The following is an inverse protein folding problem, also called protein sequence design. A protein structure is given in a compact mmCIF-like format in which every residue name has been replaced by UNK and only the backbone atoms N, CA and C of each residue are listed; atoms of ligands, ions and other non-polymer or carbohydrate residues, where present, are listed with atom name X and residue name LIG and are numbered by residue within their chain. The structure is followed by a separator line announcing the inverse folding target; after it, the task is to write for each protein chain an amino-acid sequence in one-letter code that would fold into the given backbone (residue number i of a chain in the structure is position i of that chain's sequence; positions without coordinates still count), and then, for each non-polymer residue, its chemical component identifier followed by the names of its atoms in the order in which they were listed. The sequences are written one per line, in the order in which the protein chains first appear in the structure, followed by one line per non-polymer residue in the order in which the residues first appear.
data_IF_016273173558
#
_entry.id   IF_016273173558
#
_cell.length_a   1.000
_cell.length_b   1.000
_cell.length_c   1.000
_cell.angle_alpha   90.00
_cell.angle_beta   90.00
_cell.angle_gamma   90.00
#
_symmetry.space_group_name_H-M   'P 1'
#
loop_
_entity.id
_entity.type
_entity.pdbx_description
1 polymer ?
#
# COMPACT_ATOMS: atom_id res chain seq x y z
N UNK A 1 -47.06 -2.87 21.59
CA UNK A 1 -46.28 -2.19 20.39
C UNK A 1 -44.71 -2.67 21.19
N UNK A 2 -44.34 -3.94 20.73
CA UNK A 2 -42.87 -4.73 21.24
C UNK A 2 -41.85 -3.86 20.26
N UNK A 3 -40.68 -3.74 20.24
CA UNK A 3 -39.43 -3.42 20.08
C UNK A 3 -38.99 -4.58 19.60
N UNK A 4 -39.08 -4.74 17.91
CA UNK A 4 -38.24 -5.34 17.11
C UNK A 4 -36.67 -5.30 17.53
N UNK A 5 -35.85 -6.15 17.77
CA UNK A 5 -34.48 -5.94 18.28
C UNK A 5 -33.37 -5.77 16.86
N UNK A 6 -33.26 -4.85 16.50
CA UNK A 6 -31.97 -4.19 15.71
C UNK A 6 -30.79 -5.80 15.49
N UNK A 7 -31.07 -6.59 14.43
CA UNK A 7 -29.98 -8.21 14.18
C UNK A 7 -28.25 -7.16 14.09
N UNK A 8 -27.71 -7.21 15.13
CA UNK A 8 -26.29 -6.95 14.81
C UNK A 8 -25.90 -7.82 14.29
N UNK A 9 -25.45 -6.97 12.57
CA UNK A 9 -24.78 -7.25 11.95
C UNK A 9 -23.21 -7.37 11.87
N UNK A 10 -22.91 -8.70 11.75
CA UNK A 10 -21.74 -9.57 11.72
C UNK A 10 -20.99 -9.41 10.37
N UNK A 11 -20.25 -8.24 10.39
CA UNK A 11 -19.15 -8.05 9.59
C UNK A 11 -18.56 -9.51 8.41
N UNK A 12 -18.83 -9.30 7.16
CA UNK A 12 -18.42 -10.66 6.53
C UNK A 12 -16.96 -10.85 6.86
N UNK A 13 -16.56 -12.06 6.57
CA UNK A 13 -15.22 -12.61 7.12
C UNK A 13 -14.27 -12.11 5.98
N UNK A 14 -14.79 -11.66 4.77
CA UNK A 14 -13.53 -11.05 4.06
C UNK A 14 -13.25 -9.65 4.63
N UNK A 15 -13.57 -9.05 5.09
CA UNK A 15 -13.42 -7.84 5.57
C UNK A 15 -12.11 -8.00 6.52
N UNK A 16 -12.54 -9.39 7.34
CA UNK A 16 -11.82 -9.33 8.80
C UNK A 16 -10.73 -9.99 7.81
N UNK A 17 -10.40 -10.79 7.02
CA UNK A 17 -9.31 -11.41 5.71
C UNK A 17 -8.77 -9.95 5.56
N UNK A 18 -9.34 -9.40 4.96
CA UNK A 18 -8.88 -7.67 4.25
C UNK A 18 -8.02 -6.91 4.90
N UNK A 19 -8.59 -6.51 6.08
CA UNK A 19 -8.16 -6.25 7.08
C UNK A 19 -7.12 -6.61 8.07
N UNK A 20 -6.70 -7.93 8.13
CA UNK A 20 -5.40 -8.19 8.08
C UNK A 20 -4.54 -8.64 7.15
N UNK A 21 -4.77 -8.77 5.97
CA UNK A 21 -3.65 -8.63 4.98
C UNK A 21 -3.43 -7.04 4.69
N UNK A 22 -4.10 -6.12 4.88
CA UNK A 22 -3.87 -4.73 4.92
C UNK A 22 -3.07 -4.23 6.10
N UNK A 23 -3.15 -4.83 7.28
CA UNK A 23 -2.35 -4.62 8.24
C UNK A 23 -0.70 -5.00 8.68
N UNK A 24 -0.88 -6.22 7.52
CA UNK A 24 0.33 -6.79 7.70
C UNK A 24 1.40 -6.10 6.51
N UNK A 25 0.43 -5.89 5.43
CA UNK A 25 1.04 -5.22 4.22
C UNK A 25 2.14 -3.53 4.79
N UNK A 26 0.78 -3.08 5.86
CA UNK A 26 1.11 -1.58 6.20
C UNK A 26 2.74 -1.87 6.99
N UNK A 27 2.55 -2.96 8.26
CA UNK A 27 3.64 -2.98 9.12
C UNK A 27 5.00 -3.16 8.51
N UNK A 28 4.80 -4.42 7.66
CA UNK A 28 5.79 -4.13 6.66
C UNK A 28 6.69 -3.54 5.44
N UNK A 29 5.34 -2.65 5.22
CA UNK A 29 5.99 -1.59 4.06
C UNK A 29 6.64 -0.46 4.85
N UNK A 30 6.31 0.20 6.14
CA UNK A 30 6.66 0.68 6.85
C UNK A 30 8.29 0.83 7.90
N UNK A 31 8.13 -0.99 8.62
CA UNK A 31 9.52 -1.39 8.58
C UNK A 31 10.93 -1.52 7.68
N UNK A 32 9.98 -2.00 6.07
CA UNK A 32 11.28 -1.51 5.09
C UNK A 32 11.55 0.27 4.71
N UNK A 33 10.84 0.80 4.76
CA UNK A 33 10.64 2.42 4.22
C UNK A 33 11.75 2.89 5.72
N UNK A 34 11.62 2.74 7.03
CA UNK A 34 12.21 3.09 7.90
C UNK A 34 14.33 2.52 8.39
N UNK A 35 14.30 0.87 7.52
CA UNK A 35 15.54 0.60 7.71
C UNK A 35 15.85 1.00 6.72
N UNK A 36 15.73 0.73 5.33
CA UNK A 36 16.49 0.77 3.80
C UNK A 36 17.43 2.09 4.00
N UNK A 37 17.22 3.26 4.56
CA UNK A 37 18.16 4.27 4.37
C UNK A 37 19.10 3.79 5.47
N UNK A 38 18.85 3.39 6.70
CA UNK A 38 19.97 3.09 7.92
C UNK A 38 20.63 1.93 7.10
N UNK A 39 20.27 1.06 6.58
CA UNK A 39 21.30 0.12 5.73
C UNK A 39 22.21 0.46 5.08
N UNK A 40 21.55 1.25 4.01
CA UNK A 40 22.08 1.81 2.64
C UNK A 40 23.53 3.03 3.25
N UNK A 41 23.04 3.28 4.42
CA UNK A 41 24.57 4.20 4.77
C UNK A 41 25.27 3.04 5.74
N UNK A 42 24.79 2.59 6.66
CA UNK A 42 25.61 2.13 7.78
C UNK A 42 26.16 0.68 7.14
N UNK A 43 25.42 0.23 6.36
CA UNK A 43 25.90 -1.37 5.96
C UNK A 43 26.65 -1.46 4.30
N UNK A 44 25.64 -0.08 3.52
CA UNK A 44 26.55 -0.56 2.17
C UNK A 44 27.47 0.96 2.05
N UNK A 45 27.68 1.78 2.66
CA UNK A 45 28.63 3.20 3.13
C UNK A 45 27.96 3.92 2.02
N UNK A 46 26.71 4.14 1.78
CA UNK A 46 26.11 4.59 0.91
C UNK A 46 25.89 6.71 1.47
N UNK A 47 26.68 7.35 0.63
CA UNK A 47 26.03 8.87 1.40
C UNK A 47 24.74 9.21 1.40
N UNK A 48 24.59 10.40 2.47
CA UNK A 48 22.65 10.74 2.36
C UNK A 48 22.52 11.16 1.39
N UNK A 49 23.10 11.99 0.40
CA UNK A 49 23.04 12.66 -0.68
C UNK A 49 22.34 11.75 -1.88
N UNK A 50 22.95 10.53 -1.52
CA UNK A 50 22.63 9.41 -2.92
C UNK A 50 21.44 9.04 -2.33
N UNK A 51 21.16 8.86 -1.06
CA UNK A 51 19.83 8.07 -0.65
C UNK A 51 18.71 9.18 -0.93
N UNK A 52 19.14 10.54 -0.67
CA UNK A 52 18.00 11.08 -1.17
C UNK A 52 17.56 11.47 -2.13
N UNK A 53 18.92 11.29 -3.02
CA UNK A 53 18.41 11.15 -4.47
C UNK A 53 17.54 10.04 -5.14
N UNK A 54 17.94 8.96 -4.51
CA UNK A 54 17.33 7.58 -4.60
C UNK A 54 15.82 7.59 -4.36
N UNK A 55 15.25 8.19 -2.72
CA UNK A 55 14.12 8.33 -2.47
C UNK A 55 13.55 9.04 -3.45
N UNK A 56 14.19 10.17 -3.71
CA UNK A 56 13.08 11.37 -4.38
C UNK A 56 13.01 10.80 -5.69
N UNK A 57 13.72 10.43 -6.92
CA UNK A 57 13.29 9.68 -7.45
C UNK A 57 12.41 8.57 -7.58
N UNK A 58 12.27 7.84 -6.45
CA UNK A 58 11.22 6.82 -6.65
C UNK A 58 10.12 7.26 -6.21
N UNK A 59 10.14 8.53 -5.30
CA UNK A 59 8.61 8.98 -4.81
C UNK A 59 8.25 9.79 -6.15
N UNK A 60 8.90 10.42 -7.25
CA UNK A 60 8.63 10.80 -8.12
C UNK A 60 8.11 10.39 -9.23
N UNK A 61 8.61 9.27 -9.52
CA UNK A 61 8.13 7.97 -10.54
C UNK A 61 6.99 7.03 -9.46
N UNK A 62 6.69 6.82 -8.64
CA UNK A 62 5.49 6.45 -8.09
C UNK A 62 4.37 7.56 -8.15
N UNK A 63 4.41 8.59 -8.42
CA UNK A 63 3.54 9.89 -8.57
C UNK A 63 3.11 9.90 -9.68
N UNK A 64 4.37 9.85 -10.86
CA UNK A 64 4.05 9.78 -12.26
C UNK A 64 3.16 8.43 -12.80
N UNK A 65 3.37 7.23 -12.13
CA UNK A 65 2.64 5.95 -11.96
C UNK A 65 0.80 6.27 -11.49
N UNK A 66 1.10 6.70 -9.99
CA UNK A 66 -0.09 6.98 -9.45
C UNK A 66 -1.17 8.01 -10.42
N UNK A 67 -0.53 9.11 -10.75
CA UNK A 67 -1.77 9.87 -11.87
C UNK A 67 -1.56 9.00 -12.87
N UNK A 68 -1.27 8.57 -13.47
CA UNK A 68 -1.24 7.48 -15.07
C UNK A 68 -2.35 5.99 -15.03
N UNK A 69 -1.73 5.43 -13.34
CA UNK A 69 -2.72 4.34 -13.60
C UNK A 69 -4.46 4.52 -12.97
N UNK A 70 -4.76 5.44 -12.65
CA UNK A 70 -6.02 5.66 -12.69
C UNK A 70 -6.48 5.95 -14.09
N UNK A 71 -6.11 6.70 -15.16
CA UNK A 71 -6.66 6.59 -16.31
C UNK A 71 -6.60 5.47 -17.12
N UNK A 72 -5.68 4.13 -16.87
CA UNK A 72 -5.21 3.32 -17.28
C UNK A 72 -6.51 2.47 -16.64
N UNK A 73 -7.00 1.95 -15.76
CA UNK A 73 -7.65 1.59 -14.79
C UNK A 73 -9.50 1.78 -15.52
N UNK A 74 -9.71 3.09 -15.65
CA UNK A 74 -10.75 3.43 -16.05
C UNK A 74 -10.67 3.25 -17.01
N UNK A 75 -9.61 3.25 -18.43
CA UNK A 75 -10.32 3.07 -19.49
C UNK A 75 -10.04 1.25 -19.86
N UNK A 76 -9.58 -0.04 -19.03
CA UNK A 76 -9.84 -1.34 -18.80
C UNK A 76 -10.97 -1.36 -18.29
N UNK A 77 -11.79 -1.01 -17.51
CA UNK A 77 -12.90 -1.26 -17.23
C UNK A 77 -13.26 -2.80 -16.49
N UNK A 78 -11.87 -2.98 -16.16
CA UNK A 78 -11.97 -4.65 -15.32
C UNK A 78 -11.00 -4.52 -14.24
N UNK A 79 -12.11 -4.25 -12.77
CA UNK A 79 -11.19 -3.96 -12.15
C UNK A 79 -10.16 -5.23 -10.98
N UNK A 80 -10.58 -6.95 -11.39
CA UNK A 80 -10.27 -7.43 -11.31
C UNK A 80 -8.91 -8.05 -11.66
N UNK A 81 -8.21 -8.07 -12.87
CA UNK A 81 -6.83 -8.48 -13.32
C UNK A 81 -5.76 -7.46 -12.83
N UNK A 82 -6.03 -6.34 -12.21
CA UNK A 82 -5.52 -5.49 -11.99
C UNK A 82 -4.88 -5.56 -10.43
N UNK A 83 -5.87 -5.65 -9.70
CA UNK A 83 -5.96 -6.08 -8.48
C UNK A 83 -4.93 -7.75 -7.88
N UNK A 84 -5.02 -8.38 -9.11
CA UNK A 84 -3.83 -9.84 -9.07
C UNK A 84 -3.16 -10.12 -8.96
N UNK A 85 -3.04 -8.83 -10.29
CA UNK A 85 -1.10 -8.91 -10.95
C UNK A 85 -0.26 -8.12 -9.80
N UNK A 86 -0.87 -6.81 -9.05
CA UNK A 86 0.23 -5.88 -8.28
C UNK A 86 0.44 -5.03 -8.94
#
# INVERSE_FOLDING_TARGET
MAPTASPSKRLPAGIWALGFVSLLMDISSEMIHSLLPVFMVTALGVSMLTVGLIEGAAEATAMVLKVFSGALSDWWGKRKPLALLG
#
